data_IF_321164039305
#
_entry.id   IF_321164039305
#
_cell.length_a   1.000
_cell.length_b   1.000
_cell.length_c   1.000
_cell.angle_alpha   90.00
_cell.angle_beta   90.00
_cell.angle_gamma   90.00
#
_symmetry.space_group_name_H-M   'P 1'
#
loop_
_entity.id
_entity.type
_entity.pdbx_description
1 polymer ?
#
# COMPACT_ATOMS: atom_id res chain seq x y z
N UNK A 1 6.74 4.82 23.79
CA UNK A 1 6.35 3.76 22.58
C UNK A 1 4.89 3.27 22.56
N UNK A 2 4.28 3.45 21.99
CA UNK A 2 2.42 3.10 22.12
C UNK A 2 2.78 1.71 21.01
N UNK A 3 2.63 0.59 21.33
CA UNK A 3 2.11 -0.59 20.53
C UNK A 3 0.57 -1.01 21.38
N UNK A 4 -0.54 -0.27 20.36
CA UNK A 4 -1.42 -0.87 20.74
C UNK A 4 -1.91 -1.30 19.20
N UNK A 5 -1.58 -1.67 18.68
CA UNK A 5 -1.84 -2.46 17.25
C UNK A 5 -1.46 -3.88 17.55
N UNK A 6 -2.84 -4.38 17.44
CA UNK A 6 -2.92 -5.90 16.99
C UNK A 6 -1.85 -6.06 15.38
N UNK A 7 -1.11 -6.90 15.51
CA UNK A 7 -0.47 -7.14 14.32
C UNK A 7 -0.86 -8.54 13.50
N UNK A 8 -2.03 -9.21 13.64
CA UNK A 8 -2.36 -9.99 13.37
C UNK A 8 -3.69 -10.27 12.24
N UNK A 9 -4.46 -8.67 12.30
CA UNK A 9 -5.52 -8.77 11.61
C UNK A 9 -5.26 -7.60 10.44
N UNK A 10 -5.61 -7.78 9.40
CA UNK A 10 -5.92 -6.76 8.65
C UNK A 10 -6.49 -5.46 8.97
N UNK A 11 -6.35 -4.03 8.88
CA UNK A 11 -6.83 -2.96 9.43
C UNK A 11 -6.60 -2.00 8.05
N UNK A 12 -7.96 -1.18 7.81
CA UNK A 12 -7.65 -0.35 6.83
C UNK A 12 -7.40 1.18 7.97
N UNK A 13 -6.37 1.51 7.34
CA UNK A 13 -5.85 3.25 7.80
C UNK A 13 -6.26 4.32 7.05
N UNK A 14 -6.65 5.28 7.83
CA UNK A 14 -6.95 7.18 7.25
C UNK A 14 -5.75 7.70 7.26
N UNK A 15 -4.87 8.66 6.58
CA UNK A 15 -3.52 9.45 6.62
C UNK A 15 -4.49 10.05 6.09
N UNK A 16 -4.58 11.77 7.20
CA UNK A 16 -4.30 13.07 6.55
C UNK A 16 -2.90 13.41 6.48
N UNK A 17 -2.35 14.16 5.48
CA UNK A 17 -0.96 14.63 5.78
C UNK A 17 -0.83 15.85 4.95
N UNK A 18 -0.38 16.75 5.26
CA UNK A 18 0.12 17.60 4.00
C UNK A 18 1.28 17.20 3.34
N UNK A 19 1.62 17.89 2.49
CA UNK A 19 2.82 18.05 1.89
C UNK A 19 3.24 18.98 0.54
N UNK A 20 4.13 19.70 0.67
CA UNK A 20 5.04 20.42 -0.16
C UNK A 20 5.15 19.86 -1.71
N UNK A 21 4.25 20.31 -2.77
CA UNK A 21 4.28 20.30 -4.46
C UNK A 21 5.62 21.37 -4.24
N UNK A 22 5.93 21.48 -5.67
CA UNK A 22 6.40 22.11 -6.65
C UNK A 22 5.88 24.05 -6.63
N UNK A 23 4.93 23.72 -6.46
CA UNK A 23 3.74 25.55 -6.20
C UNK A 23 3.62 25.48 -5.48
N UNK A 24 3.58 24.63 -4.17
CA UNK A 24 2.74 24.92 -2.72
C UNK A 24 2.20 23.71 -2.14
N UNK A 25 1.73 24.26 -1.07
CA UNK A 25 1.52 23.27 0.20
C UNK A 25 0.04 22.80 -0.19
N UNK A 26 -0.20 21.52 0.15
CA UNK A 26 -1.60 20.81 -0.20
C UNK A 26 -1.96 19.86 1.18
N UNK A 27 -3.22 19.65 1.20
CA UNK A 27 -3.49 18.51 2.31
C UNK A 27 -3.98 18.03 1.10
N UNK A 28 -3.72 16.59 1.94
CA UNK A 28 -4.23 15.15 1.14
C UNK A 28 -5.40 14.33 2.20
N UNK A 29 -6.37 13.54 1.90
CA UNK A 29 -6.48 12.11 2.56
C UNK A 29 -6.39 11.28 2.21
N UNK A 30 -5.45 9.58 2.47
CA UNK A 30 -4.89 8.76 1.47
C UNK A 30 -5.39 7.25 2.46
N UNK A 31 -6.20 6.29 2.06
CA UNK A 31 -6.28 5.33 2.47
C UNK A 31 -5.54 3.79 2.17
N UNK A 32 -4.93 3.21 3.41
CA UNK A 32 -4.02 2.19 3.17
C UNK A 32 -4.58 0.89 3.77
N UNK A 33 -5.01 -0.16 3.02
CA UNK A 33 -4.58 -1.05 3.84
C UNK A 33 -3.25 -2.07 4.23
N UNK A 34 -3.57 -2.41 5.66
CA UNK A 34 -2.39 -3.06 5.99
C UNK A 34 -2.43 -3.49 7.78
N UNK A 35 -1.29 -4.21 8.48
CA UNK A 35 -1.51 -4.50 9.34
C UNK A 35 -1.18 -3.92 11.05
N UNK A 36 0.25 -2.61 10.40
CA UNK A 36 0.14 -1.65 11.33
C UNK A 36 0.19 -0.64 10.84
N UNK A 37 -0.02 0.84 11.97
CA UNK A 37 -0.08 1.77 11.29
C UNK A 37 1.27 2.15 11.21
N UNK A 38 2.65 1.99 11.80
CA UNK A 38 4.10 1.90 10.88
C UNK A 38 3.84 1.58 9.76
N UNK A 39 3.52 0.51 9.15
CA UNK A 39 3.38 -0.14 7.73
C UNK A 39 2.69 0.73 6.85
N UNK A 40 1.21 1.24 7.42
CA UNK A 40 0.42 2.10 6.39
C UNK A 40 1.28 3.28 6.49
N UNK A 41 2.10 4.19 6.73
CA UNK A 41 2.41 5.53 6.78
C UNK A 41 4.08 4.86 5.79
N UNK A 42 4.77 4.03 6.23
CA UNK A 42 5.27 3.42 5.20
C UNK A 42 5.09 3.47 3.71
N UNK A 43 3.87 2.84 3.29
CA UNK A 43 3.12 2.42 2.33
C UNK A 43 2.83 4.12 1.95
N UNK A 44 2.56 5.13 2.64
CA UNK A 44 1.94 6.32 2.05
C UNK A 44 3.15 7.27 1.91
N UNK A 45 4.50 7.05 2.36
CA UNK A 45 5.73 7.55 1.72
C UNK A 45 6.24 7.41 0.57
N UNK A 46 5.71 5.79 0.50
CA UNK A 46 6.41 5.17 -0.63
C UNK A 46 5.27 5.56 -2.09
N UNK A 47 4.25 5.66 -1.85
CA UNK A 47 2.88 6.10 -2.45
C UNK A 47 3.09 7.78 -2.95
N UNK A 48 3.09 8.32 -1.71
CA UNK A 48 3.70 9.79 -2.21
C UNK A 48 4.58 10.10 -3.34
N UNK A 49 5.75 9.39 -2.86
CA UNK A 49 7.10 9.67 -3.63
C UNK A 49 7.10 9.12 -5.37
N UNK A 50 6.20 7.89 -5.37
CA UNK A 50 5.61 7.32 -6.66
C UNK A 50 5.03 8.45 -7.34
N UNK A 51 3.58 8.58 -6.98
CA UNK A 51 3.16 9.26 -7.58
C UNK A 51 2.66 11.33 -7.39
N UNK A 52 3.81 11.21 -6.72
CA UNK A 52 3.98 13.33 -6.79
C UNK A 52 4.91 13.41 -6.35
N UNK A 53 6.30 12.68 -6.62
CA UNK A 53 7.61 12.84 -6.55
C UNK A 53 8.17 13.37 -4.84
N UNK A 54 6.90 13.30 -4.18
CA UNK A 54 6.93 13.96 -2.60
C UNK A 54 8.22 13.41 -2.05
N UNK A 55 9.14 13.99 -1.59
CA UNK A 55 10.14 13.72 -0.73
C UNK A 55 10.06 13.28 0.40
N UNK A 56 10.47 12.39 1.38
CA UNK A 56 9.95 12.77 2.78
C UNK A 56 9.72 13.55 3.78
N UNK A 57 10.84 14.39 3.48
CA UNK A 57 11.07 15.51 4.30
C UNK A 57 9.88 16.85 3.98
N UNK A 58 9.45 16.62 2.48
CA UNK A 58 8.25 17.78 2.34
C UNK A 58 6.88 16.92 2.74
N UNK A 59 6.92 16.10 3.31
CA UNK A 59 5.44 15.07 3.91
C UNK A 59 5.20 15.36 5.33
N UNK A 60 3.74 15.86 5.89
CA UNK A 60 4.04 16.40 7.52
C UNK A 60 2.27 15.02 7.55
N UNK A 61 2.66 13.84 8.02
CA UNK A 61 1.75 13.20 9.20
C UNK A 61 0.86 14.09 9.75
N UNK A 62 -0.17 14.25 9.85
CA UNK A 62 -1.01 15.08 10.73
C UNK A 62 -1.83 14.43 11.56
N UNK A 63 -2.58 13.18 10.75
CA UNK A 63 -3.09 11.79 11.83
C UNK A 63 -3.04 10.49 10.92
N UNK A 64 -3.07 10.04 11.82
CA UNK A 64 -3.41 8.78 11.67
C UNK A 64 -4.55 8.08 12.11
N UNK A 65 -5.33 7.09 11.64
CA UNK A 65 -6.94 6.34 12.44
C UNK A 65 -7.11 5.13 11.43
N UNK A 66 -7.68 4.00 13.05
CA UNK A 66 -7.95 3.06 11.79
C UNK A 66 -9.62 3.42 11.49
N UNK A 67 -10.05 2.82 10.08
CA UNK A 67 -11.04 2.96 9.77
C UNK A 67 -11.97 2.28 9.54
N UNK A 68 -13.11 1.94 10.24
CA UNK A 68 -14.00 0.80 9.73
C UNK A 68 -14.76 0.52 8.29
N UNK A 69 -14.76 -0.64 8.12
CA UNK A 69 -14.85 -1.12 6.31
C UNK A 69 -16.03 0.21 5.75
N UNK A 70 -17.54 0.23 6.49
CA UNK A 70 -18.14 1.23 5.71
C UNK A 70 -17.90 2.33 5.77
N UNK A 71 -16.92 2.96 6.21
CA UNK A 71 -16.69 4.45 6.01
C UNK A 71 -15.20 4.80 5.12
N UNK A 72 -14.64 3.82 4.78
CA UNK A 72 -13.82 3.49 3.65
C UNK A 72 -14.15 4.69 2.41
N UNK A 73 -13.84 5.33 1.59
CA UNK A 73 -14.02 6.44 1.08
C UNK A 73 -13.27 5.77 -0.63
N UNK A 74 -12.11 4.91 -1.01
CA UNK A 74 -11.21 4.54 -1.60
C UNK A 74 -11.59 3.69 -1.96
N UNK A 75 -11.81 3.57 -3.64
CA UNK A 75 -12.43 2.21 -4.80
C UNK A 75 -11.49 0.84 -4.30
N UNK A 76 -10.14 1.30 -4.30
CA UNK A 76 -8.84 0.51 -4.77
C UNK A 76 -8.71 0.13 -3.13
N UNK A 77 -9.52 0.02 -2.18
CA UNK A 77 -9.50 -0.03 -0.58
C UNK A 77 -10.82 -0.65 -0.23
N UNK A 78 -11.22 -0.48 -0.74
CA UNK A 78 -13.15 -0.93 -0.88
C UNK A 78 -13.18 -2.27 -1.72
N UNK A 79 -12.58 -2.32 -2.63
CA UNK A 79 -12.57 -3.64 -3.30
C UNK A 79 -11.98 -5.09 -2.94
N UNK A 80 -11.40 -4.56 -1.83
CA UNK A 80 -11.15 -6.03 -0.94
C UNK A 80 -11.71 -6.32 0.25
N UNK A 81 -13.02 -5.56 0.12
CA UNK A 81 -14.03 -5.64 1.50
C UNK A 81 -15.47 -6.66 1.12
N UNK A 82 -14.81 -7.72 0.83
CA UNK A 82 -15.42 -9.22 -0.05
C UNK A 82 -14.79 -10.33 1.12
N UNK A 83 -16.48 -10.69 1.57
CA UNK A 83 -16.27 -11.84 2.62
C UNK A 83 -15.85 -13.38 1.60
N UNK A 84 -15.94 -13.00 0.36
CA UNK A 84 -16.14 -14.03 -0.25
C UNK A 84 -15.07 -14.18 -1.69
N UNK A 85 -14.33 -12.87 -1.36
CA UNK A 85 -13.00 -12.24 -2.40
C UNK A 85 -12.43 -13.47 -3.03
N UNK A 86 -12.53 -14.06 -4.42
CA UNK A 86 -11.47 -15.12 -5.39
C UNK A 86 -10.73 -14.61 -6.04
N UNK A 87 -9.61 -14.97 -6.67
CA UNK A 87 -8.95 -13.83 -7.77
C UNK A 87 -7.68 -14.92 -7.99
N UNK A 88 -7.46 -15.48 -9.56
CA UNK A 88 -6.33 -16.28 -9.77
C UNK A 88 -5.75 -15.10 -9.83
N UNK A 89 -3.86 -15.52 -10.01
CA UNK A 89 -3.02 -14.86 -10.28
C UNK A 89 -2.60 -15.64 -11.41
N UNK A 90 -3.26 -14.45 -12.77
CA UNK A 90 -2.78 -15.01 -13.86
C UNK A 90 -1.87 -14.88 -14.94
N UNK A 91 -0.86 -14.15 -14.12
CA UNK A 91 0.66 -14.32 -14.70
C UNK A 91 1.84 -14.38 -13.73
N UNK A 92 2.52 -15.76 -13.68
CA UNK A 92 3.48 -15.41 -12.38
C UNK A 92 4.80 -15.67 -13.26
N UNK A 93 5.34 -14.25 -13.31
CA UNK A 93 7.05 -14.19 -13.80
C UNK A 93 7.85 -15.16 -12.92
N UNK A 94 8.76 -15.94 -13.30
CA UNK A 94 9.83 -16.54 -13.16
C UNK A 94 10.92 -15.64 -12.52
N UNK A 95 10.91 -15.08 -11.08
CA UNK A 95 12.01 -14.65 -10.78
C UNK A 95 13.45 -14.65 -10.49
N UNK A 96 13.36 -16.29 -10.38
CA UNK A 96 15.01 -16.75 -9.96
C UNK A 96 15.76 -17.33 -11.48
N UNK A 97 15.69 -15.73 -12.24
CA UNK A 97 16.34 -15.89 -13.94
C UNK A 97 17.41 -16.46 -13.88
N UNK A 98 18.29 -16.54 -12.99
CA UNK A 98 19.75 -16.72 -13.19
C UNK A 98 20.12 -17.93 -12.63
N UNK A 99 19.31 -18.95 -11.96
CA UNK A 99 19.27 -20.25 -11.80
C UNK A 99 18.34 -21.46 -11.89
N UNK A 100 18.59 -21.61 -13.17
CA UNK A 100 19.74 -21.33 -14.36
C UNK A 100 19.46 -20.95 -15.04
N UNK A 101 21.45 -20.09 -15.57
CA UNK A 101 21.22 -19.12 -16.17
C UNK A 101 20.91 -19.40 -17.15
N UNK A 102 21.33 -20.23 -18.30
CA UNK A 102 21.11 -20.89 -19.45
C UNK A 102 20.33 -22.55 -19.15
N UNK A 103 19.24 -22.39 -20.29
CA UNK A 103 18.40 -23.82 -20.01
C UNK A 103 17.90 -24.27 -21.32
N UNK A 104 17.69 -25.21 -21.41
CA UNK A 104 16.84 -25.17 -23.38
C UNK A 104 15.16 -25.34 -22.87
N UNK A 105 14.93 -25.05 -21.97
CA UNK A 105 13.12 -24.96 -21.93
C UNK A 105 12.74 -23.69 -21.30
N UNK A 106 11.60 -23.59 -21.94
CA UNK A 106 11.25 -22.14 -22.02
C UNK A 106 10.54 -21.94 -20.37
N UNK A 107 10.65 -20.08 -19.70
CA UNK A 107 10.14 -20.74 -18.57
C UNK A 107 8.37 -20.89 -19.17
N UNK A 108 7.11 -21.35 -18.03
CA UNK A 108 5.86 -21.45 -17.78
C UNK A 108 5.28 -20.13 -17.13
N UNK A 109 4.80 -19.53 -17.37
CA UNK A 109 4.15 -18.55 -16.51
C UNK A 109 2.72 -18.81 -16.06
N UNK A 110 2.11 -19.99 -16.49
CA UNK A 110 0.38 -20.13 -16.29
C UNK A 110 0.25 -21.46 -15.46
N UNK A 111 -0.10 -21.50 -14.23
CA UNK A 111 -0.05 -22.16 -13.10
C UNK A 111 -1.51 -22.28 -12.25
#
# INVERSE_FOLDING_TARGET
MVWVDSHLSVKNFGIWLRYDSRSGTHNMYREYRDLTTSGAVTQCYRDMGARHRARAHAIQIMKVQIIPANKCRRPAIKQFHDSKIKFPLPHRVLRRQHKPRFTTKRPNTFF
#
